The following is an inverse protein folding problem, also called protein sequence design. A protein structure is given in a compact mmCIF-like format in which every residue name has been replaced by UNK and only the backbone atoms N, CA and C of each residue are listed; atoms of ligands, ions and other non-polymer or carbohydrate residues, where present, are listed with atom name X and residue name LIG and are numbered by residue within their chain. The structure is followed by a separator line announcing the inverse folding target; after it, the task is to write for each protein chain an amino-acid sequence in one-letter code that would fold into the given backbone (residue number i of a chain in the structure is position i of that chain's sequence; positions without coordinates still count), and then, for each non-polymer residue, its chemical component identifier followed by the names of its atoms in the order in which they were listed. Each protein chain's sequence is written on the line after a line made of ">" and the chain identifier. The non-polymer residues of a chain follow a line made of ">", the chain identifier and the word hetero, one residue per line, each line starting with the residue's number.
data_IF_952622671018
#
_entry.id   IF_952622671018
#
_cell.length_a   1.000
_cell.length_b   1.000
_cell.length_c   1.000
_cell.angle_alpha   90.00
_cell.angle_beta   90.00
_cell.angle_gamma   90.00
#
_symmetry.space_group_name_H-M   'P 1'
#
loop_
_entity.id
_entity.type
_entity.pdbx_description
1 polymer ?
#
# COMPACT_ATOMS: atom_id res chain seq x y z
N UNK A 1 20.47 -40.23 -24.71
CA UNK A 1 19.74 -41.19 -24.30
C UNK A 1 19.34 -41.49 -22.84
N UNK A 2 17.69 -40.66 -22.42
CA UNK A 2 17.64 -40.71 -21.10
C UNK A 2 16.02 -39.59 -21.07
N UNK A 3 15.25 -40.15 -21.45
CA UNK A 3 13.77 -39.35 -22.02
C UNK A 3 13.59 -38.43 -21.00
N UNK A 4 13.00 -37.26 -21.20
CA UNK A 4 12.52 -36.11 -20.33
C UNK A 4 10.97 -36.69 -20.58
N UNK A 5 10.23 -37.22 -18.61
CA UNK A 5 8.80 -37.25 -18.46
C UNK A 5 7.91 -35.79 -18.27
N UNK A 6 7.40 -35.35 -19.50
CA UNK A 6 6.20 -33.87 -18.81
C UNK A 6 5.16 -34.99 -17.74
N UNK A 7 5.17 -34.21 -17.10
CA UNK A 7 3.60 -34.69 -16.34
C UNK A 7 2.61 -33.18 -16.43
N UNK A 8 1.92 -33.28 -16.90
CA UNK A 8 0.65 -32.31 -17.60
C UNK A 8 -0.32 -32.96 -16.92
N UNK A 9 -0.70 -31.84 -15.14
CA UNK A 9 -1.73 -32.26 -14.55
C UNK A 9 -3.21 -31.28 -15.21
N UNK A 10 -3.67 -31.84 -15.62
CA UNK A 10 -5.38 -31.49 -16.63
C UNK A 10 -6.00 -31.17 -15.05
N UNK A 11 -6.75 -30.22 -14.96
CA UNK A 11 -7.99 -29.44 -13.81
C UNK A 11 -9.16 -29.93 -14.96
N UNK A 12 -9.61 -30.61 -14.86
CA UNK A 12 -10.95 -30.52 -15.56
C UNK A 12 -12.11 -29.79 -14.60
N UNK A 13 -12.94 -29.65 -14.60
CA UNK A 13 -14.40 -28.45 -14.03
C UNK A 13 -15.71 -29.61 -14.12
N UNK A 14 -16.33 -29.43 -13.22
CA UNK A 14 -17.21 -29.75 -13.35
C UNK A 14 -18.35 -28.73 -12.72
N UNK A 15 -18.97 -28.12 -13.80
CA UNK A 15 -20.43 -28.08 -13.57
C UNK A 15 -21.17 -28.58 -13.27
N UNK A 16 -22.19 -28.39 -12.31
CA UNK A 16 -23.95 -28.57 -11.64
C UNK A 16 -25.15 -27.93 -12.55
N UNK A 17 -25.40 -28.21 -13.31
CA UNK A 17 -26.42 -27.09 -13.67
C UNK A 17 -27.21 -27.60 -12.60
N UNK A 18 -28.49 -27.17 -12.18
CA UNK A 18 -29.61 -27.39 -11.71
C UNK A 18 -31.12 -27.53 -12.47
N UNK A 19 -31.54 -27.80 -12.44
CA UNK A 19 -32.82 -27.91 -13.51
C UNK A 19 -34.64 -27.37 -13.50
N UNK A 20 -34.96 -26.93 -14.13
CA UNK A 20 -36.09 -26.55 -13.72
C UNK A 20 -36.93 -27.40 -13.91
N UNK A 21 -38.13 -27.38 -12.74
CA UNK A 21 -39.32 -28.42 -12.59
C UNK A 21 -40.52 -27.58 -13.09
N UNK A 22 -41.11 -28.04 -14.24
CA UNK A 22 -42.32 -27.53 -14.60
C UNK A 22 -43.30 -28.38 -13.76
N UNK A 23 -44.75 -27.84 -12.81
CA UNK A 23 -46.37 -28.33 -12.55
C UNK A 23 -46.74 -27.71 -12.98
N UNK A 24 -47.58 -28.95 -13.34
CA UNK A 24 -49.13 -29.13 -14.11
C UNK A 24 -50.21 -28.60 -13.48
N UNK A 25 -51.15 -28.34 -14.96
CA UNK A 25 -52.20 -27.60 -14.20
C UNK A 25 -53.13 -29.44 -13.95
N UNK A 26 -54.73 -28.68 -13.29
CA UNK A 26 -55.85 -29.24 -12.95
C UNK A 26 -56.79 -28.58 -12.98
N UNK A 27 -57.90 -28.81 -13.98
CA UNK A 27 -59.19 -28.16 -13.56
C UNK A 27 -59.96 -28.72 -13.00
N UNK A 28 -61.12 -28.42 -12.57
CA UNK A 28 -62.14 -28.81 -11.81
C UNK A 28 -63.24 -27.94 -11.83
N UNK A 29 -64.63 -28.27 -12.42
CA UNK A 29 -65.74 -27.70 -12.62
C UNK A 29 -66.89 -28.17 -11.17
N UNK A 30 -68.05 -27.08 -11.26
CA UNK A 30 -69.31 -27.10 -11.15
C UNK A 30 -70.02 -27.38 -9.60
N UNK A 31 -70.65 -26.58 -9.02
CA UNK A 31 -71.46 -26.73 -8.21
C UNK A 31 -72.20 -25.69 -7.50
N UNK A 32 -72.82 -24.91 -8.54
CA UNK A 32 -73.93 -23.92 -7.68
C UNK A 32 -74.68 -24.84 -6.09
N UNK A 33 -75.37 -23.81 -4.99
CA UNK A 33 -76.20 -24.13 -4.03
C UNK A 33 -75.99 -22.38 -3.54
N UNK A 34 -77.07 -21.81 -4.40
CA UNK A 34 -77.90 -20.42 -3.14
C UNK A 34 -78.28 -20.82 -2.18
N UNK A 35 -77.97 -19.85 -1.02
CA UNK A 35 -78.70 -19.82 0.26
C UNK A 35 -78.50 -18.64 1.07
N UNK A 36 -79.22 -17.64 0.88
CA UNK A 36 -79.09 -16.67 1.17
C UNK A 36 -78.66 -16.04 2.93
N UNK A 37 -77.75 -15.99 3.11
CA UNK A 37 -76.90 -15.53 4.77
C UNK A 37 -76.71 -14.38 5.23
N UNK A 38 -77.34 -13.41 5.81
CA UNK A 38 -76.77 -12.34 5.80
C UNK A 38 -76.24 -12.38 7.03
N UNK A 39 -74.84 -12.04 6.89
CA UNK A 39 -73.79 -11.95 8.26
C UNK A 39 -73.24 -10.64 7.62
N UNK A 40 -73.42 -9.94 8.75
CA UNK A 40 -72.87 -8.84 9.58
C UNK A 40 -71.53 -8.96 9.86
N UNK A 41 -70.86 -8.99 9.29
CA UNK A 41 -69.25 -9.03 9.04
C UNK A 41 -68.67 -8.04 9.85
N UNK A 42 -68.54 -7.33 11.32
CA UNK A 42 -67.57 -6.50 11.98
C UNK A 42 -66.23 -6.57 10.84
N UNK A 43 -65.94 -5.71 10.08
CA UNK A 43 -64.80 -5.30 9.96
C UNK A 43 -63.89 -4.89 11.01
N UNK A 44 -63.48 -5.73 11.89
CA UNK A 44 -62.20 -5.37 12.72
C UNK A 44 -60.95 -4.39 11.75
N UNK A 45 -61.20 -3.54 11.59
CA UNK A 45 -60.22 -2.27 10.99
C UNK A 45 -58.84 -2.83 12.09
N UNK A 46 -57.82 -4.20 11.68
CA UNK A 46 -56.64 -3.97 12.62
C UNK A 46 -55.92 -2.96 11.86
N UNK A 47 -55.57 -1.44 12.38
CA UNK A 47 -54.56 -1.05 11.62
C UNK A 47 -53.22 -1.60 11.93
N UNK A 48 -52.51 -1.86 10.58
CA UNK A 48 -51.05 -2.63 10.59
C UNK A 48 -50.71 -1.68 11.84
N UNK A 49 -49.88 -2.19 12.40
CA UNK A 49 -48.63 -1.63 13.29
C UNK A 49 -47.96 -1.05 12.90
N UNK A 50 -47.19 0.63 12.38
CA UNK A 50 -46.58 0.77 11.81
C UNK A 50 -45.15 -0.02 12.15
N UNK A 51 -44.42 -0.79 11.28
CA UNK A 51 -43.42 -1.62 11.06
C UNK A 51 -42.82 -0.35 10.81
N UNK A 52 -41.82 0.06 12.47
CA UNK A 52 -41.14 0.72 12.41
C UNK A 52 -39.99 1.18 10.98
N UNK A 53 -39.95 1.94 9.90
CA UNK A 53 -39.46 1.77 8.79
C UNK A 53 -37.48 1.51 9.30
N UNK A 54 -36.79 0.74 9.09
CA UNK A 54 -35.65 0.39 9.28
C UNK A 54 -34.72 1.96 8.78
N UNK A 55 -33.67 2.17 9.25
CA UNK A 55 -33.38 3.44 8.47
C UNK A 55 -32.70 2.60 7.58
N UNK A 56 -33.16 3.57 6.32
CA UNK A 56 -32.06 3.45 5.28
C UNK A 56 -31.43 4.55 4.55
N UNK A 57 -30.23 4.34 4.01
CA UNK A 57 -29.53 5.42 3.21
C UNK A 57 -30.03 5.78 2.25
N UNK A 58 -31.40 5.93 1.80
CA UNK A 58 -32.57 5.70 0.91
C UNK A 58 -33.23 6.56 1.08
N UNK A 59 -33.65 7.69 0.48
CA UNK A 59 -34.79 8.70 0.46
C UNK A 59 -34.12 10.08 0.77
N UNK A 60 -35.14 11.07 1.54
CA UNK A 60 -34.82 12.45 2.23
C UNK A 60 -34.10 12.15 3.86
N UNK A 61 -33.44 11.20 4.10
CA UNK A 61 -32.63 10.98 5.43
C UNK A 61 -31.66 11.95 5.14
N UNK A 62 -31.59 12.56 6.02
CA UNK A 62 -30.55 14.11 6.56
C UNK A 62 -29.13 12.80 6.29
N UNK A 63 -28.02 13.34 6.41
CA UNK A 63 -26.25 12.33 5.89
C UNK A 63 -25.84 13.38 6.43
N UNK A 64 -24.60 13.00 7.30
CA UNK A 64 -23.44 12.77 7.76
C UNK A 64 -22.20 12.43 7.24
N UNK A 65 -21.34 13.39 6.66
CA UNK A 65 -20.03 12.54 6.50
C UNK A 65 -18.78 13.29 7.02
N UNK A 66 -18.10 12.35 7.75
CA UNK A 66 -16.82 12.61 7.92
C UNK A 66 -15.96 11.71 7.43
N UNK A 67 -14.78 12.18 7.86
CA UNK A 67 -13.35 11.92 7.77
C UNK A 67 -12.85 11.54 8.62
N UNK A 68 -11.97 10.24 8.78
CA UNK A 68 -10.69 10.10 9.77
C UNK A 68 -9.59 9.57 8.89
N UNK A 69 -8.58 9.90 10.09
CA UNK A 69 -7.00 9.71 9.62
C UNK A 69 -6.17 8.83 10.38
N UNK A 70 -6.09 7.30 10.43
CA UNK A 70 -5.53 6.48 11.21
C UNK A 70 -3.65 6.79 11.12
N UNK A 71 -3.36 6.45 11.82
CA UNK A 71 -1.60 6.72 11.46
C UNK A 71 -0.61 5.49 12.80
N UNK A 72 0.05 4.83 11.90
CA UNK A 72 0.73 2.94 12.49
C UNK A 72 2.24 3.62 12.03
N UNK A 73 3.16 3.20 13.15
CA UNK A 73 4.60 3.06 13.37
C UNK A 73 5.18 2.24 13.60
N UNK A 74 6.02 1.84 12.64
CA UNK A 74 6.64 0.70 12.47
C UNK A 74 8.63 0.80 12.18
N UNK A 75 9.04 0.27 12.89
CA UNK A 75 10.41 0.27 12.93
C UNK A 75 10.86 -0.38 11.29
N UNK A 76 11.85 0.60 11.00
CA UNK A 76 12.54 -0.10 9.56
C UNK A 76 13.16 -1.42 9.86
N UNK A 77 13.28 -2.19 8.57
CA UNK A 77 13.82 -3.58 8.91
C UNK A 77 14.56 -4.02 7.75
N UNK A 78 14.12 -2.77 6.97
CA UNK A 78 15.60 -2.71 5.29
C UNK A 78 16.38 -1.53 5.42
N UNK A 79 17.61 -1.34 4.23
CA UNK A 79 17.84 -0.50 4.42
C UNK A 79 18.40 -0.61 2.75
N UNK A 80 17.85 0.06 2.13
CA UNK A 80 17.88 0.98 0.44
C UNK A 80 19.14 1.34 0.22
N UNK A 81 20.44 1.21 -0.46
CA UNK A 81 21.49 1.61 -0.58
C UNK A 81 21.12 1.85 -2.50
N UNK A 82 21.53 3.12 -2.60
CA UNK A 82 21.26 3.81 -4.26
C UNK A 82 23.25 3.65 -4.23
N UNK A 83 23.67 3.30 -5.14
CA UNK A 83 25.42 3.77 -5.78
C UNK A 83 25.33 3.95 -7.07
N UNK A 84 25.89 4.85 -7.15
CA UNK A 84 26.27 5.40 -8.37
C UNK A 84 27.81 5.09 -9.35
N UNK A 85 28.27 4.45 -9.81
CA UNK A 85 29.36 4.28 -10.36
C UNK A 85 29.28 5.39 -11.86
N UNK A 86 30.54 5.98 -12.08
CA UNK A 86 30.74 7.01 -13.24
C UNK A 86 31.96 7.05 -13.79
N UNK A 87 32.30 6.88 -14.58
CA UNK A 87 33.64 6.57 -15.11
C UNK A 87 33.63 7.68 -16.60
N UNK A 88 34.80 8.04 -16.65
CA UNK A 88 34.91 8.96 -18.67
C UNK A 88 36.41 8.50 -19.14
N UNK A 89 35.77 7.83 -20.33
CA UNK A 89 37.15 7.34 -21.36
C UNK A 89 36.89 8.18 -22.43
N UNK A 90 38.00 8.19 -23.26
CA UNK A 90 38.32 8.22 -24.57
C UNK A 90 36.73 8.00 -25.57
N UNK A 91 36.81 6.24 -25.43
CA UNK A 91 35.70 5.96 -26.12
C UNK A 91 34.72 4.99 -25.27
N UNK A 92 32.99 5.08 -25.48
CA UNK A 92 32.14 4.13 -25.13
C UNK A 92 32.67 2.84 -24.67
N UNK A 93 33.05 2.29 -25.75
CA UNK A 93 33.56 1.02 -25.40
C UNK A 93 34.52 0.66 -24.25
N UNK A 94 35.05 1.73 -23.51
CA UNK A 94 36.34 1.45 -22.81
C UNK A 94 35.99 1.95 -21.46
N UNK A 95 35.10 3.13 -21.63
CA UNK A 95 34.09 3.57 -20.15
C UNK A 95 33.01 2.18 -19.75
N UNK A 96 32.74 1.54 -21.02
CA UNK A 96 31.37 0.09 -20.28
C UNK A 96 32.47 -0.89 -19.83
N UNK A 97 33.56 -1.01 -20.27
CA UNK A 97 34.43 -2.15 -19.87
C UNK A 97 35.13 -1.57 -18.37
N UNK A 98 35.11 -0.22 -18.21
CA UNK A 98 36.26 0.02 -17.02
C UNK A 98 34.63 0.30 -16.13
N UNK A 99 33.22 0.49 -16.68
CA UNK A 99 32.48 0.33 -15.23
C UNK A 99 31.85 -1.25 -15.00
N UNK A 100 31.52 -2.04 -15.91
CA UNK A 100 31.68 -3.29 -15.92
C UNK A 100 32.75 -3.60 -14.97
N UNK A 101 34.29 -3.63 -14.54
CA UNK A 101 34.87 -4.21 -13.96
C UNK A 101 34.71 -3.29 -12.71
N UNK A 102 34.27 -2.49 -12.19
CA UNK A 102 34.07 -1.36 -10.88
C UNK A 102 32.49 -1.99 -10.27
N UNK A 103 31.61 -2.10 -11.64
CA UNK A 103 30.16 -2.63 -10.97
C UNK A 103 30.60 -4.04 -9.88
N UNK A 104 31.08 -5.24 -11.29
CA UNK A 104 30.97 -6.43 -10.52
C UNK A 104 32.00 -6.30 -8.88
N UNK A 105 33.05 -5.27 -8.20
CA UNK A 105 33.63 -5.20 -7.39
C UNK A 105 32.90 -4.36 -6.80
N UNK A 106 32.06 -3.90 -7.22
CA UNK A 106 30.89 -3.35 -6.20
C UNK A 106 30.14 -4.12 -5.26
N UNK A 107 29.18 -5.22 -6.87
CA UNK A 107 28.01 -6.40 -6.37
C UNK A 107 28.95 -7.65 -5.77
N UNK A 108 30.71 -7.59 -5.72
CA UNK A 108 31.19 -8.55 -5.04
C UNK A 108 31.53 -8.15 -3.60
N UNK A 109 31.66 -6.75 -2.93
CA UNK A 109 31.90 -6.25 -1.99
C UNK A 109 30.64 -6.40 -1.48
N UNK A 110 29.43 -6.34 -1.51
CA UNK A 110 27.97 -5.92 -0.99
C UNK A 110 27.73 -7.46 -1.16
N UNK A 111 28.17 -8.34 -1.36
CA UNK A 111 27.56 -10.07 -1.55
C UNK A 111 28.46 -10.36 -0.35
N UNK A 112 29.78 -10.35 -0.08
CA UNK A 112 30.67 -10.60 0.88
C UNK A 112 29.89 -9.90 1.78
N UNK A 113 29.44 -8.74 2.33
CA UNK A 113 28.76 -7.82 3.05
C UNK A 113 27.49 -8.61 3.87
N UNK A 114 27.01 -10.27 2.92
CA UNK A 114 25.75 -10.44 3.37
C UNK A 114 24.26 -10.00 2.53
N UNK A 115 24.46 -9.40 2.07
CA UNK A 115 23.48 -8.63 0.65
C UNK A 115 23.59 -10.10 -0.26
N UNK A 116 21.78 -10.48 -0.11
CA UNK A 116 21.96 -11.32 -1.33
C UNK A 116 21.80 -11.48 -2.73
N UNK A 117 22.13 -11.81 -3.53
CA UNK A 117 22.10 -11.57 -4.82
C UNK A 117 21.07 -11.28 -5.64
N UNK A 118 19.85 -11.24 -5.13
CA UNK A 118 18.25 -11.33 -5.48
C UNK A 118 17.91 -9.61 -5.03
N UNK A 119 18.95 -9.05 -4.11
CA UNK A 119 18.44 -7.98 -3.42
C UNK A 119 19.87 -6.93 -4.15
N UNK A 120 20.36 -7.03 -4.89
CA UNK A 120 21.70 -6.35 -5.71
C UNK A 120 20.64 -6.24 -7.50
N UNK A 121 20.65 -4.95 -8.03
CA UNK A 121 20.17 -4.88 -8.85
C UNK A 121 20.43 -3.77 -9.62
N UNK A 122 21.00 -3.28 -10.48
CA UNK A 122 21.14 -2.26 -11.63
C UNK A 122 19.73 -1.55 -12.00
N UNK A 123 19.85 -0.47 -11.95
CA UNK A 123 18.47 0.55 -11.62
C UNK A 123 18.29 1.08 -12.77
N UNK A 124 19.92 1.67 -13.09
CA UNK A 124 20.09 2.51 -14.23
C UNK A 124 21.51 2.59 -14.97
N UNK A 125 21.36 2.66 -16.03
CA UNK A 125 22.91 2.24 -17.07
C UNK A 125 22.55 3.46 -18.25
N UNK A 126 23.47 4.56 -18.35
CA UNK A 126 23.38 4.90 -19.28
C UNK A 126 24.99 5.86 -19.64
N UNK A 127 25.11 5.87 -21.17
CA UNK A 127 26.56 5.77 -21.68
C UNK A 127 25.87 7.47 -22.62
N UNK A 128 26.63 8.55 -22.15
CA UNK A 128 26.81 10.25 -22.55
C UNK A 128 27.71 10.39 -23.29
N UNK A 129 28.14 11.37 -24.75
CA UNK A 129 29.19 11.61 -24.93
C UNK A 129 29.43 12.89 -24.46
N UNK A 130 30.75 13.08 -23.96
CA UNK A 130 31.26 14.43 -23.62
C UNK A 130 31.68 15.85 -25.17
N UNK A 131 31.78 16.83 -24.76
CA UNK A 131 31.81 17.62 -25.84
C UNK A 131 32.63 18.80 -25.10
N UNK A 132 33.80 19.64 -25.55
CA UNK A 132 34.30 20.52 -25.67
C UNK A 132 33.63 21.69 -26.05
N UNK A 133 34.31 22.62 -25.67
CA UNK A 133 33.68 24.31 -26.34
C UNK A 133 33.41 24.27 -28.06
N UNK A 134 34.18 23.08 -28.45
CA UNK A 134 33.72 23.36 -30.36
C UNK A 134 33.38 22.36 -30.78
N UNK A 135 32.31 21.72 -29.41
CA UNK A 135 31.58 20.59 -30.19
C UNK A 135 32.13 19.40 -30.51
N UNK A 136 33.37 19.04 -30.16
CA UNK A 136 33.42 17.86 -30.28
C UNK A 136 33.67 17.22 -29.26
N UNK A 137 33.47 15.75 -29.77
CA UNK A 137 33.56 14.62 -28.66
C UNK A 137 34.89 14.57 -27.76
N UNK A 138 35.13 14.62 -27.03
CA UNK A 138 36.45 14.61 -26.16
C UNK A 138 36.37 12.81 -25.20
N UNK A 139 35.23 12.76 -25.16
CA UNK A 139 35.14 11.64 -24.19
C UNK A 139 33.65 10.93 -23.92
N UNK A 140 33.52 9.75 -23.64
CA UNK A 140 32.02 9.02 -23.00
C UNK A 140 32.50 9.10 -21.72
N UNK A 141 31.20 9.46 -20.93
CA UNK A 141 30.76 9.28 -19.40
C UNK A 141 29.52 8.13 -19.70
N UNK A 142 29.40 7.09 -18.90
CA UNK A 142 29.19 5.97 -18.03
C UNK A 142 28.81 6.47 -16.77
N UNK A 143 28.12 6.28 -16.71
CA UNK A 143 26.97 6.02 -14.95
C UNK A 143 26.05 5.12 -15.22
N UNK A 144 26.67 4.16 -13.76
CA UNK A 144 25.85 3.01 -13.93
C UNK A 144 25.29 3.07 -12.43
N UNK A 145 24.14 2.80 -12.09
CA UNK A 145 23.37 2.79 -10.58
C UNK A 145 22.85 1.34 -10.40
N UNK A 146 23.76 0.87 -8.85
CA UNK A 146 23.12 0.17 -8.39
C UNK A 146 22.33 0.06 -7.07
N UNK A 147 21.38 -0.89 -7.22
CA UNK A 147 20.32 -0.36 -5.94
C UNK A 147 20.34 -1.88 -4.80
N UNK A 148 21.03 -1.80 -3.81
CA UNK A 148 20.82 -2.95 -3.09
C UNK A 148 20.23 -3.02 -1.65
N UNK A 149 19.83 -4.13 -0.99
CA UNK A 149 18.58 -3.87 -0.01
C UNK A 149 19.76 -5.03 0.88
N UNK A 150 19.73 -3.81 2.10
CA UNK A 150 20.31 -4.52 2.95
C UNK A 150 19.58 -4.82 4.52
N UNK A 151 19.71 -6.14 5.24
CA UNK A 151 18.42 -6.06 6.07
C UNK A 151 19.64 -6.43 7.43
N UNK A 152 20.64 -6.44 7.12
CA UNK A 152 21.50 -6.78 8.68
C UNK A 152 21.62 -5.10 9.29
N UNK A 153 21.44 -4.37 9.77
CA UNK A 153 22.00 -2.76 10.02
C UNK A 153 23.03 -2.82 11.14
N UNK A 154 23.30 -3.81 11.80
CA UNK A 154 24.75 -4.04 12.21
C UNK A 154 25.98 -4.25 11.30
N UNK A 155 26.04 -4.71 10.24
CA UNK A 155 27.29 -4.78 9.20
C UNK A 155 26.80 -3.60 7.53
N UNK A 156 25.82 -3.14 7.86
CA UNK A 156 25.40 -2.13 6.99
C UNK A 156 26.11 -1.26 6.61
N UNK A 157 27.05 -0.78 8.33
CA UNK A 157 28.03 0.71 7.62
C UNK A 157 29.28 0.32 7.39
N UNK A 158 29.49 -0.94 7.60
CA UNK A 158 31.07 -1.23 7.34
C UNK A 158 30.86 -1.62 5.32
N UNK A 159 29.85 -2.22 5.29
CA UNK A 159 29.36 -2.33 4.04
C UNK A 159 29.37 -1.32 3.16
N UNK A 160 29.22 -0.44 3.59
CA UNK A 160 29.01 1.13 2.77
C UNK A 160 30.49 1.44 2.80
N UNK A 161 31.24 1.81 3.40
CA UNK A 161 32.60 1.84 3.88
C UNK A 161 33.44 0.76 2.49
N UNK A 162 32.70 -0.06 2.63
CA UNK A 162 33.59 -1.08 2.27
C UNK A 162 32.94 -0.65 0.05
N UNK A 163 31.89 -0.74 -0.05
CA UNK A 163 31.18 -0.13 -1.30
C UNK A 163 32.19 1.37 -2.00
N UNK A 164 32.17 2.15 -0.81
CA UNK A 164 32.90 3.56 -1.31
C UNK A 164 34.29 3.15 -1.55
N UNK A 165 35.22 2.45 -1.00
CA UNK A 165 36.24 1.76 -1.64
C UNK A 165 36.44 0.91 -2.91
N UNK A 166 34.91 0.14 -3.13
CA UNK A 166 35.35 -0.47 -4.28
C UNK A 166 35.28 -0.46 -5.53
N UNK A 167 34.86 0.89 -5.64
CA UNK A 167 35.29 1.34 -6.81
C UNK A 167 35.58 2.88 -7.03
N UNK A 168 36.31 3.04 -5.81
CA UNK A 168 37.60 4.01 -5.64
C UNK A 168 36.62 5.95 -6.09
N UNK A 169 37.57 6.75 -6.72
CA UNK A 169 36.68 7.64 -6.75
C UNK A 169 35.34 7.51 -7.85
N UNK A 170 35.26 6.95 -8.97
CA UNK A 170 34.00 6.70 -9.12
C UNK A 170 32.81 6.15 -8.76
N UNK A 171 32.93 6.10 -7.51
CA UNK A 171 31.63 5.39 -6.79
C UNK A 171 31.03 6.71 -6.09
N UNK A 172 29.70 6.88 -6.42
CA UNK A 172 29.07 7.65 -5.62
C UNK A 172 27.69 7.68 -5.16
N UNK A 173 27.72 7.75 -3.73
CA UNK A 173 26.59 7.39 -2.51
C UNK A 173 25.54 8.30 -2.61
N UNK A 174 24.60 8.11 -3.60
CA UNK A 174 23.18 8.62 -4.00
C UNK A 174 21.73 8.90 -2.94
N UNK A 175 21.63 7.59 -2.79
CA UNK A 175 21.12 7.81 -1.17
C UNK A 175 21.19 6.36 -0.55
N UNK A 176 20.61 6.50 0.92
CA UNK A 176 20.36 5.51 1.76
C UNK A 176 18.92 6.09 2.54
N UNK A 177 18.17 4.96 2.47
CA UNK A 177 16.86 4.57 3.02
C UNK A 177 16.59 3.59 3.40
N UNK A 178 15.67 3.82 4.74
CA UNK A 178 15.11 3.05 5.77
C UNK A 178 13.87 2.62 5.39
N UNK A 179 13.70 1.58 5.20
CA UNK A 179 12.05 1.30 5.48
C UNK A 179 11.56 -0.59 5.81
N UNK A 180 10.88 -0.20 5.86
CA UNK A 180 9.66 -1.45 6.28
C UNK A 180 9.31 -1.98 5.38
N UNK A 181 9.93 -3.85 5.13
CA UNK A 181 9.67 -4.78 3.88
C UNK A 181 8.10 -4.76 3.54
N UNK A 182 7.29 -5.10 4.43
CA UNK A 182 6.13 -5.17 4.86
C UNK A 182 5.21 -4.22 5.40
N UNK A 183 4.93 -3.82 4.91
CA UNK A 183 3.83 -2.59 5.06
C UNK A 183 2.39 -2.70 5.13
N UNK A 184 1.99 -4.08 5.39
CA UNK A 184 0.67 -4.21 4.85
C UNK A 184 0.11 -4.08 6.46
N UNK A 185 0.75 -4.71 7.57
CA UNK A 185 0.70 -5.08 8.85
C UNK A 185 0.49 -3.64 9.63
N UNK A 186 0.83 -2.67 9.01
CA UNK A 186 0.61 -0.82 9.56
C UNK A 186 -0.29 0.00 8.67
N UNK A 187 -0.26 -0.45 7.30
CA UNK A 187 -1.19 -0.12 6.92
C UNK A 187 -2.94 -0.99 7.51
N UNK A 188 -3.12 -1.91 7.52
CA UNK A 188 -4.30 -2.23 8.25
C UNK A 188 -4.25 -1.79 9.35
N UNK A 189 -3.41 -1.59 10.27
CA UNK A 189 -3.54 -0.85 11.56
C UNK A 189 -4.01 0.63 11.57
N UNK A 190 -3.60 1.35 10.74
CA UNK A 190 -3.53 2.60 10.05
C UNK A 190 -4.76 2.68 9.79
N UNK A 191 -5.48 1.68 8.74
CA UNK A 191 -7.20 2.09 8.43
C UNK A 191 -8.07 1.50 9.48
N UNK A 192 -7.79 0.61 10.59
CA UNK A 192 -8.69 0.47 12.07
C UNK A 192 -8.54 1.62 12.59
N UNK A 193 -7.40 2.28 12.68
CA UNK A 193 -7.66 3.69 13.41
C UNK A 193 -8.59 4.21 12.62
N UNK A 194 -8.20 5.08 11.40
CA UNK A 194 -8.71 5.80 10.50
C UNK A 194 -10.00 5.90 10.68
N UNK A 195 -11.07 4.29 10.79
CA UNK A 195 -12.50 4.02 11.01
C UNK A 195 -12.65 4.57 12.30
N UNK A 196 -12.06 4.12 13.06
CA UNK A 196 -12.31 4.45 14.76
C UNK A 196 -12.49 5.76 14.88
N UNK A 197 -11.35 6.90 14.24
CA UNK A 197 -12.02 8.26 14.22
C UNK A 197 -13.27 8.23 13.66
N UNK A 198 -12.75 8.02 12.52
CA UNK A 198 -13.92 8.74 11.77
C UNK A 198 -15.44 8.50 12.54
N UNK A 199 -15.99 6.88 13.28
CA UNK A 199 -17.14 6.71 13.91
C UNK A 199 -16.55 7.46 15.68
N UNK A 200 -15.88 7.77 15.63
CA UNK A 200 -16.14 8.91 17.27
C UNK A 200 -16.53 10.24 16.31
N UNK A 201 -15.64 10.62 15.63
CA UNK A 201 -15.72 12.35 15.18
C UNK A 201 -17.34 12.26 14.85
N UNK A 202 -18.19 10.98 13.94
CA UNK A 202 -19.45 10.83 13.58
C UNK A 202 -20.35 10.69 14.73
N UNK A 203 -19.95 10.12 15.69
CA UNK A 203 -20.73 9.86 17.27
C UNK A 203 -20.84 11.72 17.70
N UNK A 204 -19.92 12.67 17.75
CA UNK A 204 -19.67 13.23 18.63
C UNK A 204 -20.70 14.42 17.66
N UNK A 205 -20.89 14.40 16.43
CA UNK A 205 -21.33 15.13 15.46
C UNK A 205 -22.52 15.29 15.89
N UNK A 206 -23.23 14.27 15.39
CA UNK A 206 -24.65 13.92 15.66
C UNK A 206 -25.42 14.29 16.82
N UNK A 207 -24.50 13.66 18.29
CA UNK A 207 -24.58 14.26 19.18
C UNK A 207 -25.08 15.65 19.37
N UNK A 208 -23.91 16.69 18.88
CA UNK A 208 -24.28 17.87 18.80
C UNK A 208 -24.96 18.68 18.36
N UNK A 209 -25.88 17.69 16.97
CA UNK A 209 -26.49 18.41 16.53
C UNK A 209 -28.30 17.96 16.86
N UNK A 210 -28.34 17.46 17.83
CA UNK A 210 -29.08 17.15 18.81
C UNK A 210 -29.99 15.59 17.78
N UNK A 211 -29.22 15.01 16.98
CA UNK A 211 -29.62 13.84 16.51
C UNK A 211 -29.08 12.48 16.64
N UNK A 212 -29.52 11.69 16.57
CA UNK A 212 -28.80 10.14 16.65
C UNK A 212 -28.21 9.41 15.44
N UNK A 213 -26.78 8.80 15.45
CA UNK A 213 -26.47 8.31 13.97
C UNK A 213 -26.98 6.99 13.78
N UNK A 214 -27.45 7.11 13.08
CA UNK A 214 -27.91 5.98 11.90
C UNK A 214 -26.42 5.35 11.32
N UNK A 215 -27.44 3.96 10.68
CA UNK A 215 -26.39 2.99 9.72
C UNK A 215 -25.59 3.69 8.67
N UNK A 216 -24.39 2.88 8.42
CA UNK A 216 -23.42 3.54 7.49
C UNK A 216 -23.53 3.37 6.24
N UNK A 217 -24.01 4.35 5.07
CA UNK A 217 -24.13 4.54 4.25
C UNK A 217 -23.33 4.45 3.07
N UNK A 218 -21.84 4.83 3.45
CA UNK A 218 -20.97 4.41 2.33
C UNK A 218 -19.40 4.42 3.30
N UNK A 219 -18.61 3.93 2.53
CA UNK A 219 -17.39 3.71 3.90
C UNK A 219 -16.38 3.65 2.43
N UNK A 220 -15.40 5.02 1.76
CA UNK A 220 -14.46 4.65 1.18
C UNK A 220 -13.21 4.83 1.81
N UNK A 221 -12.03 4.12 1.47
CA UNK A 221 -10.83 4.08 1.61
C UNK A 221 -10.02 4.73 0.62
N UNK A 222 -9.52 5.96 0.78
CA UNK A 222 -8.52 7.05 0.66
C UNK A 222 -7.14 6.76 0.60
N UNK A 223 -7.08 5.96 1.19
CA UNK A 223 -5.28 5.85 1.52
C UNK A 223 -5.24 5.17 0.03
N UNK A 224 -3.57 5.81 -0.41
CA UNK A 224 -2.59 5.60 -1.24
C UNK A 224 -3.10 6.61 -2.47
N UNK A 225 -3.89 7.63 -2.09
CA UNK A 225 -3.80 9.29 -2.84
C UNK A 225 -2.73 10.15 -2.08
N UNK A 226 -1.23 9.57 -2.62
CA UNK A 226 0.04 10.27 -2.47
C UNK A 226 -0.02 11.09 -1.60
N UNK A 227 0.51 10.73 -0.33
CA UNK A 227 1.35 11.45 0.91
C UNK A 227 2.14 10.59 2.04
N UNK A 228 2.89 10.48 0.53
CA UNK A 228 4.39 9.90 1.45
C UNK A 228 4.89 11.56 1.80
N UNK A 229 4.53 11.80 3.11
CA UNK A 229 5.80 12.92 3.72
C UNK A 229 6.37 12.09 4.22
N UNK A 230 7.89 12.43 4.04
CA UNK A 230 8.86 12.49 4.68
C UNK A 230 8.40 12.87 6.17
N UNK A 231 8.65 11.99 7.35
CA UNK A 231 8.90 12.49 8.77
C UNK A 231 10.27 13.45 8.57
N UNK A 232 9.45 14.41 8.96
CA UNK A 232 10.66 15.61 9.28
C UNK A 232 11.83 15.58 10.73
N UNK A 233 12.90 14.90 10.07
CA UNK A 233 14.37 14.55 10.53
C UNK A 233 14.75 15.68 11.58
N UNK A 234 14.54 15.86 13.05
CA UNK A 234 14.76 16.51 14.11
C UNK A 234 16.51 17.04 13.62
N UNK A 235 16.82 18.09 13.14
CA UNK A 235 18.07 18.25 13.08
C UNK A 235 19.10 18.13 14.32
N UNK A 236 19.32 16.77 14.78
CA UNK A 236 20.75 17.00 15.78
C UNK A 236 21.70 17.87 15.56
N UNK A 237 22.24 18.47 16.59
CA UNK A 237 23.17 19.29 16.55
C UNK A 237 24.67 18.27 16.10
N UNK A 238 25.48 18.71 14.83
CA UNK A 238 26.50 18.12 14.76
C UNK A 238 27.71 18.49 15.69
N UNK A 239 28.03 17.40 16.26
CA UNK A 239 29.10 17.84 16.88
C UNK A 239 30.20 17.70 15.53
N UNK A 240 31.72 18.85 16.13
CA UNK A 240 32.93 18.72 15.36
C UNK A 240 33.43 17.78 15.13
N UNK A 241 34.38 17.21 13.97
CA UNK A 241 35.22 15.69 13.97
C UNK A 241 36.47 16.04 14.78
N UNK A 242 36.64 15.26 15.77
CA UNK A 242 38.44 15.00 15.56
C UNK A 242 39.00 14.43 15.35
N UNK A 243 40.04 14.26 14.77
CA UNK A 243 40.41 12.94 13.86
C UNK A 243 41.03 11.75 14.86
N UNK A 244 39.90 10.73 14.70
CA UNK A 244 40.43 9.29 14.41
C UNK A 244 40.06 8.54 13.54
N UNK A 245 40.65 7.15 13.64
CA UNK A 245 40.55 6.37 12.83
C UNK A 245 39.03 5.63 12.77
N UNK A 246 38.77 5.80 11.08
CA UNK A 246 37.42 6.18 10.33
C UNK A 246 36.68 5.06 11.08
N UNK A 247 35.73 4.98 12.23
CA UNK A 247 34.56 4.40 12.40
C UNK A 247 33.59 4.24 11.38
N UNK A 248 32.93 3.15 11.51
CA UNK A 248 32.43 3.03 10.66
C UNK A 248 31.49 4.11 10.84
N UNK A 249 30.52 4.39 9.13
CA UNK A 249 29.11 5.55 9.25
C UNK A 249 28.15 4.60 10.05
N UNK A 250 27.80 5.54 11.27
CA UNK A 250 26.87 5.92 11.80
C UNK A 250 25.81 5.91 11.19
N UNK A 251 24.41 4.87 11.31
CA UNK A 251 23.35 4.37 10.78
C UNK A 251 22.22 4.50 11.61
N UNK A 252 21.24 5.63 11.79
CA UNK A 252 20.01 5.86 12.88
C UNK A 252 19.07 5.46 12.00
N UNK A 253 18.29 4.35 11.64
CA UNK A 253 17.06 3.74 11.01
C UNK A 253 15.87 4.55 11.32
N UNK A 254 15.60 5.50 12.86
CA UNK A 254 14.51 6.16 12.92
C UNK A 254 13.42 5.03 12.70
N UNK A 255 12.32 5.78 12.77
CA UNK A 255 10.91 4.82 12.82
C UNK A 255 10.00 5.45 11.19
N UNK A 256 9.25 4.89 10.77
CA UNK A 256 8.56 4.84 9.47
C UNK A 256 6.75 4.75 9.88
N UNK A 257 5.79 5.98 9.80
CA UNK A 257 4.80 6.24 9.86
C UNK A 257 4.10 5.98 8.53
N UNK A 258 3.19 5.07 8.97
CA UNK A 258 2.06 4.62 7.64
C UNK A 258 0.80 5.88 7.80
N UNK A 259 0.58 6.14 7.19
CA UNK A 259 -1.20 6.82 7.17
C UNK A 259 -2.38 6.35 6.50
N UNK A 260 -3.05 6.39 7.19
CA UNK A 260 -4.47 5.90 6.02
C UNK A 260 -5.42 6.97 6.85
N UNK A 261 -6.51 7.10 5.44
CA UNK A 261 -7.79 8.03 4.93
C UNK A 261 -8.88 7.52 4.60
N UNK A 262 -10.01 7.49 5.44
CA UNK A 262 -11.26 7.20 5.05
C UNK A 262 -12.52 8.29 5.33
N UNK A 263 -12.90 8.31 4.23
CA UNK A 263 -14.17 9.02 4.51
C UNK A 263 -15.63 7.91 4.67
N UNK A 264 -15.90 8.83 5.46
CA UNK A 264 -17.66 7.96 6.04
C UNK A 264 -19.22 8.76 6.09
N UNK A 265 -19.86 8.30 5.26
CA UNK A 265 -21.33 8.84 5.30
C UNK A 265 -22.21 7.90 6.39
N UNK A 266 -22.98 8.57 6.83
CA UNK A 266 -23.82 8.00 8.04
C UNK A 266 -25.35 8.62 7.65
N UNK A 267 -26.43 7.86 7.51
CA UNK A 267 -27.83 8.41 7.40
C UNK A 267 -27.69 9.14 9.21
N UNK A 268 -28.68 10.38 9.51
CA UNK A 268 -28.95 11.14 10.88
C UNK A 268 -30.36 10.53 11.02
N UNK A 269 -30.48 10.65 12.21
CA UNK A 269 -32.07 10.02 12.67
C UNK A 269 -32.52 10.94 13.89
N UNK A 270 -34.12 11.55 13.82
CA UNK A 270 -34.36 12.35 14.71
C UNK A 270 -34.05 12.05 16.20
N UNK A 271 -33.88 12.81 17.43
CA UNK A 271 -33.69 12.43 18.63
C UNK A 271 -34.63 11.55 18.77
N UNK A 272 -34.91 10.48 19.51
CA UNK A 272 -36.05 9.95 20.25
C UNK A 272 -37.47 11.21 20.96
N UNK A 273 -38.06 11.55 20.42
CA UNK A 273 -39.36 12.28 21.47
C UNK A 273 -39.25 11.62 22.72
N UNK A 274 -38.27 12.01 24.25
CA UNK A 274 -38.89 11.66 24.99
C UNK A 274 -40.84 11.92 25.73
N UNK A 275 -40.96 11.47 25.55
CA UNK A 275 -42.75 11.62 25.75
C UNK A 275 -42.63 11.43 27.74
#
# INVERSE_FOLDING_TARGET
>A
MGETKKVVRKWAGSARAATAARAARAAGLVGAVVLAGVVVTACSSSSPDPVAAKPSCGGSSSKLTVQGTGLATGTPNILTLSVGISVTDPTANEALSDDNVKATAVTAVLTQGGVAAKDVQTSNLSVNPQYNLHGQITGYNVTNTLTAIIRNFSTAGSVIDSVAGAAGNATQLNSLNFSVEDTRGLEDQARTDAVRQAVSHAQSMAQAAGERLGPVCSLTDQSGIDNYSPGSFATGAVASPQDKAAAPVPLEAGSQQETAQVSMVYALLPAAIRR
#
